data_IF_057210148096
#
_entry.id   IF_057210148096
#
_cell.length_a   1.000
_cell.length_b   1.000
_cell.length_c   1.000
_cell.angle_alpha   90.00
_cell.angle_beta   90.00
_cell.angle_gamma   90.00
#
_symmetry.space_group_name_H-M   'P 1'
#
loop_
_entity.id
_entity.type
_entity.pdbx_description
1 polymer ?
#
# COMPACT_ATOMS: atom_id res chain seq x y z
N UNK A 1 3.37 -0.97 -17.62
CA UNK A 1 3.06 -0.04 -16.54
C UNK A 1 3.95 -0.17 -15.38
N UNK A 2 4.31 -1.28 -14.75
CA UNK A 2 5.25 -1.15 -13.51
C UNK A 2 6.45 -0.02 -13.71
N UNK A 3 7.71 -0.57 -15.22
CA UNK A 3 8.42 0.36 -15.60
C UNK A 3 8.02 1.53 -16.02
N UNK A 4 7.16 2.34 -16.42
CA UNK A 4 6.65 3.52 -16.60
C UNK A 4 6.47 4.15 -15.30
N UNK A 5 5.77 3.58 -14.23
CA UNK A 5 5.00 4.07 -12.95
C UNK A 5 6.65 4.72 -12.49
N UNK A 6 7.22 3.60 -12.19
CA UNK A 6 8.79 3.78 -11.73
C UNK A 6 9.51 4.84 -12.13
N UNK A 7 9.81 5.04 -13.30
CA UNK A 7 10.31 6.01 -14.04
C UNK A 7 9.91 7.96 -13.95
N UNK A 8 8.36 7.84 -13.52
CA UNK A 8 7.69 9.00 -13.09
C UNK A 8 8.23 9.81 -12.12
N UNK A 9 8.69 11.04 -11.94
CA UNK A 9 9.51 11.41 -10.84
C UNK A 9 8.14 11.81 -9.72
N UNK A 10 9.34 11.87 -8.58
CA UNK A 10 8.58 12.08 -7.32
C UNK A 10 7.02 13.08 -7.39
N UNK A 11 7.77 14.11 -7.87
CA UNK A 11 6.14 15.02 -8.12
C UNK A 11 5.03 14.48 -8.90
N UNK A 12 5.34 14.13 -10.08
CA UNK A 12 4.23 13.49 -10.56
C UNK A 12 3.22 12.59 -10.22
N UNK A 13 4.01 11.51 -8.94
CA UNK A 13 3.59 10.95 -8.33
C UNK A 13 3.14 11.18 -7.15
N UNK A 14 3.48 12.40 -6.50
CA UNK A 14 2.79 13.15 -5.57
C UNK A 14 1.49 13.91 -6.18
N UNK A 15 1.18 14.45 -7.23
CA UNK A 15 0.50 15.05 -7.81
C UNK A 15 -0.90 13.82 -7.90
N UNK A 16 -0.83 12.42 -8.47
CA UNK A 16 -1.92 11.82 -8.72
C UNK A 16 -2.27 11.25 -6.92
N UNK A 17 -1.20 11.14 -6.23
CA UNK A 17 -1.50 10.31 -5.15
C UNK A 17 -2.11 11.97 -4.15
N UNK A 18 -2.09 12.98 -4.32
CA UNK A 18 -3.45 14.38 -3.85
C UNK A 18 -4.23 14.41 -4.79
N UNK A 19 -4.62 13.98 -5.49
CA UNK A 19 -6.01 13.70 -6.50
C UNK A 19 -6.87 12.27 -5.66
N UNK A 20 -6.19 11.88 -5.59
CA UNK A 20 -6.64 10.56 -4.68
C UNK A 20 -7.23 10.52 -3.59
N UNK A 21 -6.28 11.50 -2.67
CA UNK A 21 -6.93 12.42 -1.37
C UNK A 21 -8.07 13.35 -1.53
N UNK A 22 -7.86 14.23 -2.50
CA UNK A 22 -8.97 14.78 -2.50
C UNK A 22 -10.47 14.74 -2.91
N UNK A 23 -10.37 13.33 -3.87
CA UNK A 23 -11.74 12.49 -4.75
C UNK A 23 -12.08 11.74 -3.35
N UNK A 24 -11.24 11.08 -2.27
CA UNK A 24 -11.74 10.39 -1.42
C UNK A 24 -12.03 10.89 -0.35
N UNK A 25 -11.89 12.29 -0.34
CA UNK A 25 -12.33 13.16 1.02
C UNK A 25 -13.57 13.90 0.45
N UNK A 26 -13.99 14.12 -0.86
CA UNK A 26 -15.27 14.78 -1.43
C UNK A 26 -16.18 13.52 -1.54
N UNK A 27 -16.16 12.19 -0.96
CA UNK A 27 -16.97 11.12 -0.87
C UNK A 27 -16.90 10.75 0.45
N UNK A 28 -16.23 11.87 1.36
CA UNK A 28 -15.95 11.02 2.56
C UNK A 28 -17.35 10.28 3.53
N UNK A 29 -18.38 10.66 3.43
CA UNK A 29 -19.90 11.05 3.81
C UNK A 29 -20.24 9.17 3.01
N UNK A 30 -20.16 8.88 1.89
CA UNK A 30 -20.19 8.07 1.42
C UNK A 30 -19.76 6.96 1.64
N UNK A 31 -18.31 6.73 1.71
CA UNK A 31 -17.36 6.02 2.28
C UNK A 31 -17.50 5.34 3.76
N UNK A 32 -18.08 6.83 4.81
CA UNK A 32 -17.89 6.70 6.13
C UNK A 32 -19.55 5.66 6.24
N UNK A 33 -20.69 6.13 5.62
CA UNK A 33 -21.75 5.06 5.71
C UNK A 33 -21.66 3.79 5.00
N UNK A 34 -20.81 3.43 4.26
CA UNK A 34 -20.70 2.31 3.71
C UNK A 34 -19.79 1.52 4.82
N UNK A 35 -18.66 1.70 5.48
CA UNK A 35 -17.62 1.33 6.19
C UNK A 35 -18.54 0.90 7.59
N UNK A 36 -19.71 1.58 8.38
CA UNK A 36 -20.26 1.27 9.20
C UNK A 36 -21.40 0.38 8.56
N UNK A 37 -22.16 0.45 7.84
CA UNK A 37 -22.75 -0.65 7.18
C UNK A 37 -22.09 -1.93 7.15
N UNK A 38 -20.85 -2.00 6.77
CA UNK A 38 -19.75 -3.15 6.75
C UNK A 38 -19.28 -4.01 7.93
N UNK A 39 -19.11 -2.81 8.59
CA UNK A 39 -18.26 -2.69 10.04
C UNK A 39 -18.86 -3.08 11.46
N UNK A 40 -20.24 -2.80 11.22
CA UNK A 40 -21.15 -2.68 12.17
C UNK A 40 -20.30 -1.46 13.29
N UNK A 41 -19.39 -1.11 13.30
CA UNK A 41 -18.45 -0.38 14.56
C UNK A 41 -19.25 1.43 14.57
N UNK A 42 -19.80 1.78 14.05
CA UNK A 42 -20.18 3.60 13.83
C UNK A 42 -19.08 4.22 13.79
N UNK A 43 -18.06 3.94 13.68
CA UNK A 43 -16.27 4.81 13.53
C UNK A 43 -16.18 5.07 11.75
N UNK A 44 -17.12 4.63 11.07
CA UNK A 44 -16.28 5.46 9.65
C UNK A 44 -16.10 6.25 8.86
N UNK A 45 -16.55 7.30 10.01
CA UNK A 45 -16.05 9.05 9.45
C UNK A 45 -14.84 8.99 10.14
N UNK A 46 -14.44 8.27 10.99
CA UNK A 46 -12.81 8.78 11.80
C UNK A 46 -11.51 7.58 10.74
N UNK A 47 -12.15 6.78 10.60
CA UNK A 47 -11.38 5.74 9.50
C UNK A 47 -11.06 6.57 8.29
N UNK A 48 -12.27 6.84 7.64
CA UNK A 48 -12.18 7.71 5.93
C UNK A 48 -11.03 9.09 6.34
N UNK A 49 -11.46 9.40 7.29
CA UNK A 49 -10.40 10.56 7.87
C UNK A 49 -8.93 10.59 8.36
N UNK A 50 -8.77 9.48 8.55
CA UNK A 50 -7.46 8.77 8.92
C UNK A 50 -6.91 8.45 7.71
N UNK A 51 -7.32 7.94 6.44
CA UNK A 51 -7.29 7.19 5.13
C UNK A 51 -6.75 8.49 4.78
N UNK A 52 -7.67 9.77 4.41
CA UNK A 52 -7.59 11.11 3.60
C UNK A 52 -6.29 11.93 4.26
N UNK A 53 -5.64 11.98 5.67
CA UNK A 53 -4.74 12.04 5.92
C UNK A 53 -3.66 11.79 5.56
N UNK A 54 -3.74 10.07 5.43
CA UNK A 54 -2.58 9.40 5.32
C UNK A 54 -2.32 9.57 3.99
N UNK A 55 -3.42 9.60 2.81
CA UNK A 55 -2.50 9.81 1.58
C UNK A 55 -2.36 10.88 1.19
N UNK A 56 -2.53 12.00 2.01
CA UNK A 56 -2.08 13.67 1.99
C UNK A 56 -0.51 13.11 2.49
N UNK A 57 -0.08 12.66 3.61
CA UNK A 57 0.99 12.36 4.11
C UNK A 57 2.26 11.51 3.35
N UNK A 58 1.82 10.82 2.59
CA UNK A 58 2.39 9.75 1.21
C UNK A 58 2.63 10.87 0.55
N UNK A 59 1.69 11.18 -0.15
CA UNK A 59 1.71 12.48 -1.83
C UNK A 59 2.91 13.48 -1.00
N UNK A 60 2.75 13.83 0.13
CA UNK A 60 3.94 14.74 0.55
C UNK A 60 5.65 13.95 1.04
N UNK A 61 5.38 12.91 1.08
CA UNK A 61 6.46 11.97 1.42
C UNK A 61 7.39 12.10 0.06
N UNK A 62 6.52 11.78 -1.27
CA UNK A 62 6.73 11.61 -2.54
C UNK A 62 8.04 12.19 -3.34
N UNK A 63 7.79 13.10 -3.42
CA UNK A 63 8.64 14.06 -4.03
C UNK A 63 10.38 14.99 -2.80
N UNK A 64 10.03 14.39 -1.45
CA UNK A 64 10.25 14.70 -0.10
C UNK A 64 11.49 13.62 0.20
N UNK A 65 11.18 12.39 -0.14
CA UNK A 65 12.05 11.09 0.00
C UNK A 65 13.48 10.96 -0.64
N UNK A 66 14.27 12.26 -0.27
CA UNK A 66 15.49 12.12 -1.12
C UNK A 66 16.42 11.00 -0.70
N UNK A 67 17.55 10.79 -1.67
CA UNK A 67 18.86 10.00 -1.33
C UNK A 67 19.86 10.56 -0.59
N UNK A 68 20.83 10.38 -0.20
CA UNK A 68 21.99 10.48 0.40
C UNK A 68 23.47 10.74 -0.81
N UNK A 69 24.12 11.73 -0.16
CA UNK A 69 25.64 11.92 -0.81
C UNK A 69 26.54 11.77 0.38
N UNK A 70 27.58 10.53 0.21
CA UNK A 70 28.39 9.91 0.67
C UNK A 70 29.70 9.83 0.68
N UNK A 71 30.29 10.58 1.65
CA UNK A 71 32.02 10.57 1.50
C UNK A 71 32.27 9.24 1.48
N UNK A 72 33.18 8.96 0.35
CA UNK A 72 34.21 8.15 0.13
C UNK A 72 35.69 7.98 0.42
N UNK A 73 36.79 7.27 0.63
CA UNK A 73 37.72 7.58 0.71
C UNK A 73 38.25 7.45 -1.08
N UNK A 74 37.90 7.29 -1.59
CA UNK A 74 38.16 7.55 -2.90
C UNK A 74 37.78 8.92 -3.49
N UNK A 75 38.87 9.11 -4.58
CA UNK A 75 38.33 10.71 -5.68
C UNK A 75 36.97 10.29 -6.15
N UNK A 76 36.31 11.00 -5.94
CA UNK A 76 34.80 10.78 -6.19
C UNK A 76 33.16 10.89 -5.26
N UNK A 77 32.29 11.02 -5.88
CA UNK A 77 31.10 11.22 -4.93
C UNK A 77 30.24 10.01 -5.14
N UNK A 78 29.89 9.30 -3.37
CA UNK A 78 28.79 7.95 -3.93
C UNK A 78 27.35 8.51 -3.53
N UNK A 79 26.36 8.47 -4.25
CA UNK A 79 25.10 8.68 -3.90
C UNK A 79 24.16 7.22 -3.53
N UNK A 80 23.08 7.81 -2.91
CA UNK A 80 22.55 6.54 -2.28
C UNK A 80 21.25 7.02 -2.84
N UNK A 81 21.10 6.30 -4.07
CA UNK A 81 19.50 6.59 -4.59
C UNK A 81 18.51 6.16 -4.52
N UNK A 82 17.21 6.40 -3.91
CA UNK A 82 15.89 5.08 -3.29
C UNK A 82 15.31 5.18 -4.99
N UNK A 83 15.50 3.62 -5.47
CA UNK A 83 14.83 3.20 -6.12
C UNK A 83 13.29 2.23 -5.88
N UNK A 84 12.20 2.38 -6.77
CA UNK A 84 11.32 1.10 -6.48
C UNK A 84 11.41 -0.54 -6.16
N UNK A 85 11.33 -0.94 -5.50
CA UNK A 85 10.92 -2.54 -5.15
C UNK A 85 10.74 -3.34 -6.47
N UNK A 86 9.64 -3.10 -7.09
CA UNK A 86 9.16 -3.57 -8.33
C UNK A 86 7.66 -3.75 -7.87
N UNK A 87 7.00 -5.17 -8.51
CA UNK A 87 6.00 -5.71 -8.35
C UNK A 87 6.26 -5.92 -6.68
N UNK A 88 4.82 -5.21 -5.70
CA UNK A 88 4.62 -5.52 -4.19
C UNK A 88 3.03 -6.17 -4.17
N UNK A 89 3.26 -7.84 -3.92
CA UNK A 89 1.99 -8.35 -3.10
C UNK A 89 1.79 -7.42 -1.82
N UNK A 90 0.46 -7.26 -1.57
CA UNK A 90 0.06 -6.88 -0.17
C UNK A 90 -1.14 -7.49 0.40
N UNK A 91 -1.06 -8.55 1.21
CA UNK A 91 -2.18 -8.73 2.12
C UNK A 91 -2.61 -7.97 3.45
N UNK A 92 -4.03 -7.61 3.19
CA UNK A 92 -4.54 -6.38 4.13
C UNK A 92 -5.06 -7.07 5.11
N UNK A 93 -4.94 -6.29 6.25
CA UNK A 93 -5.48 -6.83 7.72
C UNK A 93 -7.30 -6.76 7.23
N UNK A 94 -7.64 -7.36 8.19
CA UNK A 94 -9.22 -7.54 8.33
C UNK A 94 -9.82 -5.95 9.20
N UNK A 95 -8.91 -5.67 10.08
CA UNK A 95 -9.27 -4.55 10.91
C UNK A 95 -9.40 -3.03 9.93
N UNK A 96 -10.13 -2.08 10.31
CA UNK A 96 -9.70 -0.80 9.54
C UNK A 96 -9.81 -1.04 7.93
N UNK A 97 -11.06 -2.00 7.11
CA UNK A 97 -10.50 -2.55 5.77
C UNK A 97 -10.29 -0.95 4.70
N UNK A 98 -10.44 0.43 4.95
CA UNK A 98 -10.06 1.29 3.91
C UNK A 98 -8.77 1.89 4.29
N UNK A 99 -8.61 2.24 6.29
CA UNK A 99 -7.53 2.52 6.17
C UNK A 99 -5.96 1.71 5.94
N UNK A 100 -6.47 0.03 7.14
CA UNK A 100 -5.27 -0.62 6.56
C UNK A 100 -4.94 -0.77 5.09
N UNK A 101 -5.37 -0.85 3.82
CA UNK A 101 -5.41 -1.38 2.60
C UNK A 101 -4.86 0.30 2.33
N UNK A 102 -5.18 1.34 2.81
CA UNK A 102 -4.59 3.10 2.43
C UNK A 102 -3.19 3.25 2.96
N UNK A 103 -3.00 2.56 3.72
CA UNK A 103 -1.53 2.66 4.94
C UNK A 103 -0.70 1.65 4.42
N UNK A 104 -1.05 0.49 3.69
CA UNK A 104 -0.09 -0.70 2.94
C UNK A 104 0.48 0.10 1.65
N UNK A 105 -0.58 0.34 0.55
CA UNK A 105 -0.64 0.85 -0.19
C UNK A 105 0.06 1.99 -1.27
N UNK A 106 -0.42 3.20 -0.31
CA UNK A 106 -0.14 4.21 -0.52
C UNK A 106 1.11 4.92 -0.52
N UNK A 107 2.14 4.81 0.21
CA UNK A 107 3.94 4.68 0.45
C UNK A 107 4.10 3.73 -0.96
N UNK A 108 3.86 2.60 -1.21
CA UNK A 108 4.84 1.61 -1.80
C UNK A 108 4.37 2.24 -3.40
N UNK A 109 3.54 2.96 -3.97
CA UNK A 109 2.81 3.88 -5.07
C UNK A 109 3.53 5.08 -4.65
N UNK A 110 3.87 5.49 -4.16
CA UNK A 110 4.51 6.68 -3.47
C UNK A 110 6.32 6.81 -4.00
N UNK A 111 6.46 5.45 -3.50
CA UNK A 111 7.65 4.96 -3.95
C UNK A 111 8.24 4.53 -5.29
N UNK A 112 7.05 4.59 -6.05
CA UNK A 112 7.07 3.61 -7.72
C UNK A 112 6.57 2.60 -8.16
N UNK A 113 6.50 1.99 -7.05
CA UNK A 113 6.01 0.52 -6.90
C UNK A 113 4.85 0.31 -7.84
N UNK A 114 4.73 -0.64 -8.21
CA UNK A 114 3.17 -1.65 -8.35
C UNK A 114 2.87 -2.88 -7.49
N UNK A 115 1.41 -2.82 -7.02
CA UNK A 115 0.69 -2.92 -6.11
C UNK A 115 0.10 -4.48 -7.10
N UNK A 116 -0.37 -5.53 -6.27
CA UNK A 116 -1.04 -6.31 -6.34
C UNK A 116 -1.50 -6.74 -4.51
N UNK A 117 -3.03 -5.67 -4.83
CA UNK A 117 -3.15 -5.70 -3.40
C UNK A 117 -4.53 -7.06 -2.93
N UNK A 118 -4.42 -7.80 -1.86
CA UNK A 118 -5.41 -8.69 -1.54
C UNK A 118 -6.28 -7.73 -0.26
N UNK A 119 -7.16 -7.28 -0.38
CA UNK A 119 -7.83 -6.33 0.56
C UNK A 119 -8.05 -7.25 1.82
N UNK A 120 -8.91 -6.88 2.58
CA UNK A 120 -9.91 -7.20 3.85
C UNK A 120 -10.42 -8.41 3.03
N UNK A 121 -10.34 -9.53 3.89
CA UNK A 121 -11.21 -10.54 3.33
C UNK A 121 -12.48 -10.75 4.03
N UNK A 122 -12.60 -10.44 4.97
CA UNK A 122 -13.68 -9.98 5.68
C UNK A 122 -14.87 -9.16 4.69
N UNK A 123 -14.00 -7.74 4.97
CA UNK A 123 -14.67 -6.59 4.18
C UNK A 123 -13.83 -5.69 2.84
N UNK A 124 -13.79 -6.69 1.86
CA UNK A 124 -13.48 -6.33 0.62
C UNK A 124 -14.25 -5.48 0.00
N UNK A 125 -15.86 -4.77 -0.02
CA UNK A 125 -16.25 -3.99 -0.64
C UNK A 125 -15.19 -2.74 -0.78
N UNK A 126 -14.90 -2.40 0.59
CA UNK A 126 -13.93 -1.02 0.90
C UNK A 126 -13.38 -0.57 -0.33
N UNK A 127 -12.20 -1.64 -0.89
CA UNK A 127 -11.40 -1.94 -1.40
C UNK A 127 -11.85 -1.33 -2.93
N UNK A 128 -13.02 -2.13 -3.16
CA UNK A 128 -13.49 -2.17 -4.52
C UNK A 128 -13.92 -1.19 -4.68
N UNK A 129 -14.79 -0.30 -3.72
CA UNK A 129 -15.39 1.16 -3.74
C UNK A 129 -14.04 2.09 -3.93
N UNK A 130 -12.71 1.68 -3.29
CA UNK A 130 -12.12 2.77 -3.21
C UNK A 130 -11.38 2.74 -4.83
N UNK A 131 -11.02 1.69 -5.84
CA UNK A 131 -10.60 1.47 -6.73
C UNK A 131 -11.53 2.48 -7.84
N UNK A 132 -12.93 2.89 -7.35
CA UNK A 132 -13.54 4.03 -8.38
C UNK A 132 -12.53 5.44 -8.12
N UNK A 133 -11.82 5.59 -6.77
CA UNK A 133 -11.28 6.55 -6.57
C UNK A 133 -9.74 6.68 -7.27
N UNK A 134 -9.35 5.41 -6.83
CA UNK A 134 -8.40 5.67 -8.10
C UNK A 134 -8.23 5.79 -9.70
N UNK A 135 -9.36 5.21 -10.24
CA UNK A 135 -9.92 5.29 -11.32
C UNK A 135 -9.93 6.44 -11.91
N UNK A 136 -10.67 7.27 -11.10
CA UNK A 136 -10.85 8.61 -11.36
C UNK A 136 -9.96 9.55 -10.63
N UNK A 137 -8.88 9.44 -10.15
CA UNK A 137 -7.89 10.31 -9.99
C UNK A 137 -6.36 9.95 -10.70
N UNK A 138 -6.58 9.67 -12.23
CA UNK A 138 -5.48 9.89 -12.72
C UNK A 138 -4.06 8.63 -12.05
N UNK A 139 -4.98 7.26 -11.44
CA UNK A 139 -3.64 6.66 -11.28
C UNK A 139 -3.53 5.66 -12.93
N UNK A 140 -2.63 5.47 -13.08
CA UNK A 140 -2.46 4.77 -13.95
C UNK A 140 -3.24 3.15 -13.98
N UNK A 141 -3.58 2.49 -14.89
CA UNK A 141 -3.73 1.25 -14.92
C UNK A 141 -2.64 0.25 -14.77
N UNK A 142 -3.30 -0.70 -13.59
CA UNK A 142 -2.19 -1.57 -13.54
C UNK A 142 -1.03 -1.30 -12.23
N UNK A 143 -1.38 0.06 -12.23
CA UNK A 143 -0.23 0.50 -11.03
C UNK A 143 -0.96 -0.01 -9.29
N UNK A 144 -1.71 -0.17 -9.43
CA UNK A 144 -2.93 -0.72 -8.39
C UNK A 144 -3.63 -1.30 -9.22
N UNK A 145 -3.75 -3.00 -8.06
CA UNK A 145 -4.08 -4.27 -8.91
C UNK A 145 -5.30 -4.76 -7.56
N UNK A 146 -6.53 -5.17 -7.39
CA UNK A 146 -7.33 -5.16 -6.83
C UNK A 146 -7.27 -6.83 -7.13
N UNK A 147 -7.22 -7.74 -6.28
CA UNK A 147 -7.78 -9.27 -6.06
C UNK A 147 -8.51 -9.76 -4.78
N UNK A 148 -9.68 -9.67 -4.88
CA UNK A 148 -10.33 -9.86 -3.67
C UNK A 148 -10.56 -11.90 -3.33
N UNK A 149 -10.49 -12.25 -2.19
CA UNK A 149 -10.88 -13.72 -1.74
C UNK A 149 -9.92 -14.16 -0.89
N UNK A 150 -9.35 -15.30 -0.61
CA UNK A 150 -9.07 -15.65 0.80
C UNK A 150 -7.77 -15.43 0.75
N UNK A 151 -7.53 -14.67 1.61
CA UNK A 151 -6.36 -14.31 2.21
C UNK A 151 -4.72 -14.69 2.02
N UNK A 152 -4.61 -15.72 2.44
CA UNK A 152 -3.68 -16.63 2.84
C UNK A 152 -3.73 -17.97 1.54
N UNK A 153 -4.54 -17.92 0.64
CA UNK A 153 -4.28 -18.64 -0.07
C UNK A 153 -4.01 -17.55 -1.52
N UNK A 154 -3.99 -16.54 -1.48
CA UNK A 154 -4.01 -15.50 -2.36
C UNK A 154 -2.39 -15.02 -2.39
N UNK A 155 -1.96 -14.68 -1.01
CA UNK A 155 -0.91 -13.89 -0.43
C UNK A 155 -0.07 -15.00 -0.94
N UNK A 156 0.28 -16.83 -0.38
CA UNK A 156 0.79 -18.12 -1.05
C UNK A 156 0.97 -17.76 -2.74
N UNK A 157 0.25 -17.49 -3.38
CA UNK A 157 0.32 -17.43 -4.60
C UNK A 157 1.63 -16.22 -5.28
N UNK A 158 1.41 -15.11 -4.23
CA UNK A 158 2.13 -14.03 -4.68
C UNK A 158 3.33 -14.49 -4.30
N UNK A 159 3.49 -14.95 -2.98
CA UNK A 159 5.05 -15.36 -1.95
C UNK A 159 5.44 -16.84 -3.10
N UNK A 160 5.03 -17.29 -4.16
CA UNK A 160 5.41 -18.24 -5.07
C UNK A 160 5.77 -17.26 -6.29
N UNK A 161 5.24 -16.28 -6.98
CA UNK A 161 5.44 -15.91 -8.01
C UNK A 161 6.70 -15.02 -8.28
N UNK A 162 7.23 -15.46 -9.07
CA UNK A 162 8.75 -15.24 -9.60
C UNK A 162 8.59 -13.66 -10.02
N UNK A 163 7.83 -12.75 -11.07
CA UNK A 163 7.60 -11.91 -10.97
C UNK A 163 7.14 -10.88 -10.27
N UNK A 164 6.82 -11.24 -9.05
CA UNK A 164 6.69 -10.33 -7.71
C UNK A 164 8.14 -10.01 -7.08
N UNK A 165 8.40 -8.83 -7.04
CA UNK A 165 9.44 -8.97 -6.13
C UNK A 165 9.48 -8.85 -4.52
N UNK A 166 8.34 -8.54 -4.01
CA UNK A 166 8.39 -7.98 -2.48
C UNK A 166 6.53 -9.05 -1.98
N UNK A 167 6.44 -9.36 -0.89
CA UNK A 167 5.78 -9.42 -0.04
C UNK A 167 5.16 -8.66 1.42
N UNK A 168 4.09 -7.81 1.38
CA UNK A 168 3.93 -7.48 3.01
C UNK A 168 2.40 -8.49 2.95
N UNK A 169 2.85 -8.73 3.76
CA UNK A 169 1.38 -9.89 4.67
C UNK A 169 0.89 -9.24 6.37
N UNK A 170 0.05 -9.14 6.44
CA UNK A 170 -0.81 -8.60 7.64
C UNK A 170 -2.27 -9.53 7.48
N UNK A 171 -1.76 -10.46 9.12
CA UNK A 171 -2.55 -11.48 8.95
C UNK A 171 -2.69 -12.35 10.44
N UNK A 172 -2.17 -13.81 9.65
CA UNK A 172 -2.43 -14.79 11.42
C UNK A 172 -0.71 -15.14 10.93
N UNK A 173 -0.23 -15.58 12.06
CA UNK A 173 1.58 -16.27 12.23
C UNK A 173 1.38 -17.64 11.21
N UNK A 174 0.57 -18.42 11.07
CA UNK A 174 0.67 -19.17 10.43
C UNK A 174 0.43 -19.16 8.98
N UNK A 175 -0.13 -17.74 8.49
CA UNK A 175 -0.25 -17.17 7.19
C UNK A 175 1.30 -16.19 6.90
N UNK A 176 1.96 -16.35 8.14
CA UNK A 176 3.23 -15.21 7.99
C UNK A 176 4.16 -15.89 7.63
N UNK A 177 4.17 -17.63 8.37
CA UNK A 177 4.88 -18.73 8.18
C UNK A 177 5.12 -19.04 6.87
N UNK A 178 4.14 -19.27 6.25
CA UNK A 178 3.21 -19.60 4.70
C UNK A 178 4.26 -18.97 3.91
N UNK A 179 4.10 -17.59 3.61
CA UNK A 179 4.65 -16.52 2.91
C UNK A 179 6.29 -16.53 3.10
N UNK A 180 6.87 -16.35 4.39
CA UNK A 180 7.93 -16.52 4.49
C UNK A 180 9.04 -17.93 3.41
N UNK A 181 8.10 -18.84 3.85
CA UNK A 181 8.67 -20.01 3.52
C UNK A 181 8.49 -20.02 1.79
N UNK A 182 7.19 -19.79 1.42
CA UNK A 182 7.06 -19.93 -0.28
C UNK A 182 8.07 -18.68 -0.76
N UNK A 183 8.61 -17.69 -0.07
CA UNK A 183 9.53 -16.23 -0.74
C UNK A 183 10.66 -16.88 -0.92
N UNK A 184 10.98 -17.75 0.30
CA UNK A 184 12.23 -18.43 0.51
C UNK A 184 12.90 -19.05 -1.16
N UNK A 185 12.20 -20.02 -2.17
CA UNK A 185 12.89 -20.14 -3.23
C UNK A 185 12.86 -19.44 -4.34
N UNK A 186 12.30 -17.67 -4.23
CA UNK A 186 13.06 -16.95 -5.32
C UNK A 186 13.75 -15.86 -4.69
N UNK A 187 14.13 -15.68 -3.28
CA UNK A 187 14.81 -14.65 -2.67
C UNK A 187 14.31 -13.41 -2.88
N UNK A 188 12.50 -13.73 -2.51
CA UNK A 188 11.51 -12.26 -2.37
C UNK A 188 11.76 -11.36 -0.98
N UNK A 189 11.73 -10.34 -1.17
CA UNK A 189 11.71 -9.42 0.12
C UNK A 189 10.33 -9.88 1.01
N UNK A 190 10.52 -10.34 1.74
CA UNK A 190 9.12 -10.17 2.87
C UNK A 190 8.94 -9.31 3.90
N UNK A 191 8.02 -8.54 4.23
CA UNK A 191 7.64 -8.02 5.89
C UNK A 191 6.36 -8.43 6.20
N UNK A 192 6.21 -9.04 7.30
CA UNK A 192 5.09 -10.03 8.00
C UNK A 192 4.42 -9.22 9.23
N UNK A 193 3.65 -9.36 9.88
CA UNK A 193 3.04 -8.87 10.56
C UNK A 193 1.87 -9.77 11.33
N UNK A 194 1.21 -10.02 12.45
CA UNK A 194 0.56 -10.56 12.84
C UNK A 194 -0.19 -10.30 14.55
N UNK A 195 1.07 -9.22 14.63
CA UNK A 195 0.85 -8.58 16.05
C UNK A 195 -0.48 -7.93 16.09
N UNK A 196 -1.13 -6.94 17.09
CA UNK A 196 -2.21 -6.34 16.82
C UNK A 196 -1.68 -4.86 16.72
N UNK A 197 -2.21 -4.26 15.86
CA UNK A 197 -1.70 -2.71 15.08
C UNK A 197 -2.43 -1.73 15.67
N UNK A 198 -2.51 -0.79 16.12
CA UNK A 198 -3.30 0.63 15.88
C UNK A 198 -3.36 1.37 14.62
N UNK A 199 -3.80 0.93 13.40
CA UNK A 199 -4.27 1.57 12.24
C UNK A 199 -4.94 3.34 12.39
N UNK A 200 -5.11 2.97 13.67
CA UNK A 200 -5.59 5.34 13.66
C UNK A 200 -4.56 5.65 14.01
N UNK A 201 -3.38 5.43 14.97
CA UNK A 201 -1.85 5.83 14.92
C UNK A 201 -1.61 6.31 13.64
N UNK A 202 -0.83 7.42 13.55
CA UNK A 202 -0.74 8.04 12.15
C UNK A 202 0.60 7.82 11.91
N UNK A 203 0.90 7.68 13.33
CA UNK A 203 2.74 6.77 13.04
C UNK A 203 2.90 5.48 12.92
N UNK A 204 1.68 4.58 12.25
CA UNK A 204 1.66 3.38 11.84
C UNK A 204 2.10 3.43 10.26
N UNK A 205 3.44 3.09 10.18
CA UNK A 205 4.06 2.97 9.20
C UNK A 205 5.28 4.10 9.21
N UNK A 206 6.06 4.49 10.03
CA UNK A 206 7.04 5.06 10.43
C UNK A 206 8.30 4.28 11.00
N UNK A 207 7.71 2.93 11.10
CA UNK A 207 8.94 2.29 11.99
C UNK A 207 9.36 0.76 10.97
#
# INVERSE_FOLDING_TARGET
TAASWGRATGHARAQVLYYVAENLAARAAEFAARLDAMTGRGDGAAEVEASVARLFTYAAWADKYDGAVHAVPIRGVALAMHEPIGVVGVACPDERPLLGLVSLVAPLVAMGNTVVAIPSERHPLAATDFYAVLDTSDVPGGVVNIVTGARDALARVLADHDDVDAVWYVGTPAGAKAVEIASAGNMKRTWTSWAPRDWMNPRVGEG
#
